data_IF_081575386800
#
_entry.id   IF_081575386800
#
_cell.length_a   1.000
_cell.length_b   1.000
_cell.length_c   1.000
_cell.angle_alpha   90.00
_cell.angle_beta   90.00
_cell.angle_gamma   90.00
#
_symmetry.space_group_name_H-M   'P 1'
#
loop_
_entity.id
_entity.type
_entity.pdbx_description
1 polymer ?
#
# COMPACT_ATOMS: atom_id res chain seq x y z
N UNK A 1 5.87 -21.78 -25.91
CA UNK A 1 5.09 -21.59 -24.76
C UNK A 1 5.10 -21.28 -23.41
N UNK A 2 5.55 -19.76 -23.00
CA UNK A 2 6.10 -18.86 -21.57
C UNK A 2 5.19 -19.90 -20.25
N UNK A 3 5.61 -20.72 -19.39
CA UNK A 3 4.80 -20.99 -18.37
C UNK A 3 4.90 -19.55 -17.36
N UNK A 4 3.10 -19.42 -16.92
CA UNK A 4 2.64 -18.43 -16.01
C UNK A 4 3.83 -18.45 -14.84
N UNK A 5 4.65 -17.65 -14.67
CA UNK A 5 5.24 -17.45 -13.62
C UNK A 5 4.22 -16.96 -12.07
N UNK A 6 3.60 -17.50 -11.27
CA UNK A 6 2.96 -17.24 -10.43
C UNK A 6 3.31 -16.30 -9.23
N UNK A 7 2.56 -15.10 -9.16
CA UNK A 7 2.82 -13.71 -8.02
C UNK A 7 3.33 -14.39 -6.84
N UNK A 8 4.57 -13.65 -6.20
CA UNK A 8 4.49 -13.43 -4.74
C UNK A 8 4.20 -12.78 -4.11
N UNK A 9 3.17 -11.82 -5.21
CA UNK A 9 2.52 -10.45 -4.17
C UNK A 9 1.54 -10.95 -3.33
N UNK A 10 1.59 -10.23 -2.10
CA UNK A 10 0.13 -10.42 -1.31
C UNK A 10 -0.88 -9.64 -1.52
N UNK A 11 -0.77 -8.57 -2.08
CA UNK A 11 -1.78 -7.57 -3.03
C UNK A 11 -1.61 -7.16 -4.15
N UNK A 12 -3.00 -6.49 -4.67
CA UNK A 12 -2.93 -6.05 -6.11
C UNK A 12 -3.76 -4.40 -5.48
N UNK A 13 -3.20 -3.22 -5.90
CA UNK A 13 -3.20 -2.40 -5.87
C UNK A 13 -3.80 -0.92 -7.22
N UNK A 14 -4.61 -0.63 -6.87
CA UNK A 14 -5.19 0.34 -8.14
C UNK A 14 -5.19 1.86 -7.50
N UNK A 15 -4.19 2.12 -7.87
CA UNK A 15 -4.91 3.82 -8.14
C UNK A 15 -5.45 4.67 -9.23
N UNK A 16 -6.25 5.44 -8.35
CA UNK A 16 -7.33 5.80 -9.18
C UNK A 16 -7.25 7.77 -9.28
N UNK A 17 -6.80 8.58 -10.32
CA UNK A 17 -7.19 9.52 -10.48
C UNK A 17 -8.33 10.37 -10.97
N UNK A 18 -8.84 11.17 -10.18
CA UNK A 18 -10.27 11.76 -10.91
C UNK A 18 -9.33 13.46 -10.88
N UNK A 19 -10.40 13.95 -11.82
CA UNK A 19 -10.03 15.35 -12.14
C UNK A 19 -10.79 16.28 -11.04
N UNK A 20 -11.78 16.18 -9.90
CA UNK A 20 -12.29 16.62 -9.28
C UNK A 20 -11.87 16.30 -8.04
N UNK A 21 -10.62 15.36 -8.01
CA UNK A 21 -10.42 15.08 -6.67
C UNK A 21 -11.21 14.76 -5.35
N UNK A 22 -12.75 14.68 -6.34
CA UNK A 22 -13.57 13.67 -4.79
C UNK A 22 -13.84 12.47 -5.29
N UNK A 23 -13.58 11.53 -4.28
CA UNK A 23 -13.87 9.83 -4.22
C UNK A 23 -14.75 9.91 -3.57
N UNK A 24 -15.62 10.40 -3.00
CA UNK A 24 -16.56 10.14 -2.25
C UNK A 24 -17.79 9.10 -2.98
N UNK A 25 -18.28 8.05 -2.44
CA UNK A 25 -19.13 7.22 -2.56
C UNK A 25 -17.95 6.14 -4.54
N UNK A 26 -17.72 6.65 -4.10
CA UNK A 26 -15.89 5.63 -5.65
C UNK A 26 -15.66 4.60 -4.58
N UNK A 27 -15.67 3.34 -5.36
CA UNK A 27 -15.07 2.36 -4.87
C UNK A 27 -14.22 1.41 -6.35
N UNK A 28 -13.44 0.18 -5.81
CA UNK A 28 -12.72 -0.80 -6.68
C UNK A 28 -13.59 -2.54 -6.72
N UNK A 29 -14.33 -2.10 -7.53
CA UNK A 29 -15.02 -3.65 -7.16
C UNK A 29 -13.89 -4.66 -8.38
N UNK A 30 -13.75 -5.72 -7.80
CA UNK A 30 -12.92 -6.81 -7.86
C UNK A 30 -13.15 -7.88 -8.23
N UNK A 31 -12.44 -8.99 -8.95
CA UNK A 31 -12.43 -10.19 -9.11
C UNK A 31 -12.12 -11.50 -9.79
N UNK A 32 -11.26 -12.49 -9.83
CA UNK A 32 -10.52 -12.92 -10.43
C UNK A 32 -9.62 -13.85 -9.43
N UNK A 33 -8.50 -14.02 -9.32
CA UNK A 33 -7.61 -14.43 -8.35
C UNK A 33 -7.50 -14.15 -7.11
N UNK A 34 -8.80 -13.53 -6.24
CA UNK A 34 -8.67 -12.84 -5.09
C UNK A 34 -8.82 -14.44 -3.73
N UNK A 35 -8.03 -13.56 -2.72
CA UNK A 35 -8.20 -14.42 -1.94
C UNK A 35 -9.43 -14.26 -1.25
N UNK A 36 -9.66 -16.04 -0.35
CA UNK A 36 -11.04 -15.82 -0.01
C UNK A 36 -11.66 -15.48 1.34
N UNK A 37 -12.60 -14.73 0.88
CA UNK A 37 -13.15 -13.54 1.47
C UNK A 37 -13.42 -12.17 0.83
N UNK A 38 -12.66 -12.04 -0.20
CA UNK A 38 -12.16 -10.50 -0.50
C UNK A 38 -12.51 -10.19 -1.40
N UNK A 39 -14.09 -11.23 -1.85
CA UNK A 39 -14.80 -11.02 -2.88
C UNK A 39 -15.73 -10.01 -2.47
N UNK A 40 -16.16 -9.04 -3.12
CA UNK A 40 -17.99 -8.45 -2.75
C UNK A 40 -19.13 -8.88 -3.89
N UNK A 41 -20.11 -8.14 -3.66
CA UNK A 41 -20.92 -8.65 -3.89
C UNK A 41 -21.50 -6.91 -4.57
N UNK A 42 -21.43 -7.39 -6.19
CA UNK A 42 -22.24 -5.72 -6.82
C UNK A 42 -23.32 -5.19 -6.32
N UNK A 43 -23.07 -3.91 -6.23
CA UNK A 43 -22.67 -3.14 -6.55
C UNK A 43 -21.36 -2.79 -5.04
N UNK A 44 -21.31 -3.35 -4.12
CA UNK A 44 -20.66 -3.25 -3.22
C UNK A 44 -18.71 -3.40 -3.86
N UNK A 45 -18.27 -3.28 -2.87
CA UNK A 45 -16.51 -3.32 -3.53
C UNK A 45 -15.43 -2.34 -2.66
N UNK A 46 -14.74 -2.41 -2.50
CA UNK A 46 -13.00 -2.24 -1.74
C UNK A 46 -12.85 -0.48 -1.89
N UNK A 47 -13.23 0.03 -0.88
CA UNK A 47 -13.39 1.43 -0.41
C UNK A 47 -12.15 2.19 -0.81
N UNK A 48 -11.59 3.28 -1.37
CA UNK A 48 -10.46 3.93 -1.18
C UNK A 48 -9.88 4.24 0.20
N UNK A 49 -9.27 3.33 0.32
CA UNK A 49 -8.57 3.15 1.67
C UNK A 49 -7.49 4.27 2.16
N UNK A 50 -6.85 4.77 0.67
CA UNK A 50 -5.97 6.01 1.26
C UNK A 50 -5.56 7.15 0.23
N UNK A 51 -4.71 7.71 0.23
CA UNK A 51 -4.69 8.93 -1.43
C UNK A 51 -2.66 8.88 -0.86
N UNK A 52 -2.27 8.74 -2.16
CA UNK A 52 -0.57 8.84 -2.57
C UNK A 52 -0.77 9.68 -3.55
N UNK A 53 0.58 10.26 -3.85
CA UNK A 53 0.19 11.58 -4.98
C UNK A 53 -0.04 11.53 -6.28
N UNK A 54 -0.91 10.63 -6.95
CA UNK A 54 -1.18 10.09 -8.04
C UNK A 54 -2.57 10.10 -7.70
N UNK A 55 -3.48 9.57 -6.56
CA UNK A 55 -4.95 9.84 -6.18
C UNK A 55 -5.37 8.94 -4.86
N UNK A 56 -6.65 8.59 -5.42
CA UNK A 56 -6.98 7.05 -4.09
C UNK A 56 -6.46 5.95 -4.67
N UNK A 57 -5.91 5.63 -3.85
CA UNK A 57 -5.84 3.60 -3.72
C UNK A 57 -6.43 2.95 -3.37
N UNK A 58 -6.75 1.60 -3.73
CA UNK A 58 -7.82 0.03 -3.12
C UNK A 58 -6.62 -0.69 -3.17
N UNK A 59 -6.54 -1.17 -2.69
CA UNK A 59 -6.01 -2.44 -2.86
C UNK A 59 -7.25 -3.74 -2.87
N UNK A 60 -6.61 -4.78 -2.85
CA UNK A 60 -7.30 -5.90 -2.48
C UNK A 60 -5.99 -7.78 -1.92
N UNK A 61 -6.48 -8.28 -1.56
CA UNK A 61 -5.76 -9.28 -1.34
C UNK A 61 -6.04 -10.52 -1.98
N UNK A 62 -4.53 -10.97 -2.64
CA UNK A 62 -4.52 -12.07 -3.62
C UNK A 62 -4.25 -13.38 -2.65
N UNK A 63 -4.79 -14.50 -3.70
CA UNK A 63 -4.48 -16.02 -3.06
C UNK A 63 -3.44 -16.74 -3.84
N UNK A 64 -2.61 -17.30 -2.91
CA UNK A 64 -1.56 -17.95 -3.13
C UNK A 64 -1.51 -18.08 -4.61
N UNK A 65 -0.53 -17.82 -5.22
CA UNK A 65 -0.13 -18.04 -6.73
C UNK A 65 -0.46 -17.15 -7.92
N UNK A 66 -1.42 -15.92 -7.23
CA UNK A 66 -2.38 -15.29 -8.51
C UNK A 66 -1.65 -14.82 -9.55
N UNK A 67 -2.11 -15.36 -11.11
CA UNK A 67 -1.43 -14.65 -12.01
C UNK A 67 -2.85 -13.31 -12.65
N UNK A 68 -3.90 -12.97 -12.44
CA UNK A 68 -5.04 -12.44 -12.74
C UNK A 68 -5.58 -11.67 -11.93
N UNK A 69 -6.06 -10.64 -11.55
CA UNK A 69 -7.02 -9.86 -10.99
C UNK A 69 -8.04 -9.33 -12.29
N UNK A 70 -9.37 -9.00 -11.86
CA UNK A 70 -10.00 -8.22 -13.18
C UNK A 70 -10.97 -7.33 -12.10
N UNK A 71 -11.22 -5.78 -12.41
CA UNK A 71 -11.39 -4.84 -11.73
C UNK A 71 -12.27 -3.93 -12.79
N UNK A 72 -12.71 -3.41 -11.73
CA UNK A 72 -13.64 -1.86 -12.22
C UNK A 72 -13.54 -0.76 -11.46
N UNK A 73 -13.45 0.40 -11.13
CA UNK A 73 -14.08 1.45 -10.82
C UNK A 73 -15.59 2.11 -10.47
N UNK A 74 -16.30 1.90 -10.15
CA UNK A 74 -17.46 2.12 -9.68
C UNK A 74 -18.03 3.09 -8.52
N UNK A 75 -19.39 3.97 -8.98
CA UNK A 75 -19.65 4.60 -7.74
C UNK A 75 -20.59 4.32 -6.92
N UNK A 76 -21.41 4.42 -5.84
CA UNK A 76 -22.49 4.01 -4.90
C UNK A 76 -23.48 2.88 -5.51
N UNK A 77 -24.32 3.25 -6.55
CA UNK A 77 -24.90 2.86 -7.49
C UNK A 77 -24.46 1.85 -8.56
N UNK A 78 -23.31 1.48 -8.50
CA UNK A 78 -22.58 0.54 -9.51
C UNK A 78 -22.63 1.25 -10.87
N UNK A 79 -22.70 2.33 -11.20
CA UNK A 79 -22.04 3.16 -12.73
C UNK A 79 -20.26 2.92 -12.52
N UNK A 80 -20.41 2.16 -13.51
CA UNK A 80 -18.81 2.12 -13.75
C UNK A 80 -18.34 3.26 -14.06
N UNK A 81 -16.54 3.44 -13.89
CA UNK A 81 -16.04 4.95 -14.44
C UNK A 81 -15.60 4.95 -16.05
N UNK A 82 -15.71 3.48 -16.50
CA UNK A 82 -15.20 3.05 -17.93
C UNK A 82 -16.54 1.97 -18.20
N UNK A 83 -16.73 1.81 -19.85
CA UNK A 83 -17.31 0.79 -20.19
C UNK A 83 -16.72 -0.50 -19.71
N UNK A 84 -15.38 -0.48 -20.55
CA UNK A 84 -14.48 -1.77 -20.24
C UNK A 84 -13.61 -2.61 -19.20
N UNK A 85 -13.98 -3.47 -18.82
CA UNK A 85 -13.61 -4.39 -17.80
C UNK A 85 -11.79 -4.37 -17.78
N UNK A 86 -11.53 -3.77 -16.73
CA UNK A 86 -9.77 -3.58 -16.71
C UNK A 86 -9.20 -4.84 -16.27
N UNK A 87 -7.82 -5.02 -16.26
CA UNK A 87 -7.26 -6.45 -15.42
C UNK A 87 -5.75 -5.88 -15.52
N UNK A 88 -5.26 -6.48 -14.12
CA UNK A 88 -3.76 -6.32 -13.74
C UNK A 88 -3.28 -7.71 -14.14
N UNK A 89 -2.51 -7.67 -14.28
CA UNK A 89 -1.48 -9.48 -14.46
C UNK A 89 -0.36 -8.96 -13.06
N UNK A 90 -0.42 -9.57 -12.22
CA UNK A 90 0.01 -9.58 -11.26
C UNK A 90 1.08 -10.55 -11.12
N UNK A 91 1.43 -11.25 -12.12
CA UNK A 91 2.96 -11.48 -12.39
C UNK A 91 3.99 -11.05 -12.71
N UNK A 92 3.05 -9.56 -13.87
CA UNK A 92 4.29 -8.29 -14.00
C UNK A 92 4.26 -7.46 -13.26
N UNK A 93 2.80 -6.86 -12.64
CA UNK A 93 2.87 -5.50 -11.72
C UNK A 93 1.76 -5.75 -10.55
N UNK A 94 2.31 -5.29 -9.26
CA UNK A 94 1.46 -5.57 -8.13
C UNK A 94 0.82 -3.94 -8.27
N UNK A 95 1.02 -2.80 -9.05
CA UNK A 95 0.21 -1.77 -9.02
C UNK A 95 -0.46 -1.45 -10.26
N UNK A 96 -1.54 -0.80 -10.42
CA UNK A 96 -1.49 0.05 -11.52
C UNK A 96 -2.38 1.41 -11.83
N UNK A 97 -2.07 2.35 -12.46
CA UNK A 97 -2.55 3.87 -12.55
C UNK A 97 -3.45 3.72 -13.54
N UNK A 98 -4.89 4.13 -13.00
CA UNK A 98 -6.08 4.94 -13.74
C UNK A 98 -6.56 6.10 -13.94
N UNK A 99 -7.18 6.68 -14.74
CA UNK A 99 -7.58 8.20 -14.21
C UNK A 99 -8.84 7.91 -15.30
N UNK A 100 -10.01 9.03 -14.59
CA UNK A 100 -11.41 9.14 -14.89
C UNK A 100 -11.46 9.07 -15.71
N UNK A 101 -12.72 8.04 -16.98
CA UNK A 101 -12.98 8.07 -17.92
C UNK A 101 -11.77 7.81 -19.24
N UNK A 102 -10.68 7.17 -18.87
CA UNK A 102 -9.80 6.72 -19.72
C UNK A 102 -9.97 4.65 -19.37
N UNK A 103 -9.53 4.28 -19.74
CA UNK A 103 -9.81 2.70 -20.35
C UNK A 103 -8.61 2.36 -20.17
N UNK A 104 -6.89 3.50 -20.15
CA UNK A 104 -5.65 3.14 -20.28
C UNK A 104 -5.82 2.51 -18.76
N UNK A 105 -4.80 1.27 -18.84
CA UNK A 105 -4.03 0.92 -17.63
C UNK A 105 -3.17 0.85 -17.44
N UNK A 106 -2.01 1.84 -16.72
CA UNK A 106 -0.69 1.97 -16.71
C UNK A 106 -0.17 1.20 -16.01
N UNK A 107 0.83 0.51 -16.26
CA UNK A 107 1.70 -0.45 -15.22
C UNK A 107 2.81 0.21 -14.64
N UNK A 108 3.20 1.07 -15.19
CA UNK A 108 4.28 1.77 -14.70
C UNK A 108 3.87 2.91 -13.98
N UNK A 109 4.65 3.28 -12.75
CA UNK A 109 4.61 4.41 -11.69
C UNK A 109 4.83 5.91 -11.90
N UNK A 110 3.68 6.96 -12.30
CA UNK A 110 3.79 7.70 -12.96
C UNK A 110 4.73 8.48 -12.33
N UNK A 111 5.71 9.69 -13.37
CA UNK A 111 6.74 10.40 -12.42
C UNK A 111 5.52 11.87 -11.19
N UNK A 112 5.83 11.55 -9.72
CA UNK A 112 5.16 12.43 -9.38
C UNK A 112 6.17 13.23 -8.97
N UNK A 113 5.74 14.50 -8.00
CA UNK A 113 6.19 15.49 -7.74
C UNK A 113 7.46 14.77 -6.79
N UNK A 114 8.54 15.49 -5.89
CA UNK A 114 9.50 14.71 -5.62
C UNK A 114 8.68 15.52 -4.05
N UNK A 115 9.38 13.97 -3.19
CA UNK A 115 9.08 13.92 -2.08
C UNK A 115 9.76 15.11 -1.00
N UNK A 116 9.31 15.22 -0.02
CA UNK A 116 9.74 15.99 1.12
C UNK A 116 10.92 15.24 1.77
N UNK A 117 12.27 15.26 1.77
CA UNK A 117 13.57 14.49 2.00
C UNK A 117 13.88 14.56 2.81
N UNK A 118 13.27 15.63 4.18
CA UNK A 118 13.51 16.24 5.10
C UNK A 118 12.90 15.44 5.91
N UNK A 119 11.76 14.61 5.51
CA UNK A 119 11.32 13.38 6.77
C UNK A 119 10.91 12.14 6.22
N UNK A 120 10.28 11.29 6.63
CA UNK A 120 9.62 9.93 6.50
C UNK A 120 8.70 10.30 7.10
N UNK A 121 7.51 9.72 5.85
CA UNK A 121 6.15 9.77 6.41
C UNK A 121 5.43 8.34 6.72
N UNK A 122 5.29 7.89 7.25
CA UNK A 122 4.46 6.48 7.67
C UNK A 122 3.48 6.51 8.16
N UNK A 123 2.26 5.76 6.70
CA UNK A 123 0.96 5.78 7.51
C UNK A 123 0.86 4.32 8.06
N UNK A 124 0.14 4.01 9.34
CA UNK A 124 0.05 2.95 9.75
C UNK A 124 -1.19 2.26 9.85
N UNK A 125 -1.73 1.53 9.21
CA UNK A 125 -3.59 0.87 9.57
C UNK A 125 -3.44 -0.42 9.94
N UNK A 126 -4.39 -0.23 11.65
CA UNK A 126 -4.57 -1.52 11.93
C UNK A 126 -5.88 -1.78 11.69
N UNK A 127 -5.78 -3.40 11.09
CA UNK A 127 -7.35 -3.84 10.92
C UNK A 127 -8.73 -3.83 12.39
N UNK A 128 -7.98 -3.48 13.46
CA UNK A 128 -9.47 -3.20 14.54
C UNK A 128 -9.27 -1.93 14.70
N UNK A 129 -8.70 -0.90 14.03
CA UNK A 129 -9.07 0.61 14.10
C UNK A 129 -8.68 0.92 15.51
N UNK A 130 -8.31 0.28 16.47
CA UNK A 130 -7.56 0.91 17.69
C UNK A 130 -6.26 1.19 18.04
N UNK A 131 -6.22 2.68 18.00
CA UNK A 131 -4.34 3.31 17.48
C UNK A 131 -4.29 3.75 19.16
N UNK A 132 -5.22 3.83 20.18
CA UNK A 132 -4.80 4.03 21.48
C UNK A 132 -3.47 3.51 22.28
N UNK A 133 -2.93 4.39 22.61
CA UNK A 133 -1.87 4.27 22.91
C UNK A 133 -0.34 3.57 22.18
N UNK A 134 -0.90 2.97 20.61
CA UNK A 134 -0.13 3.15 19.92
C UNK A 134 0.99 4.25 19.30
N UNK A 135 2.71 4.30 19.22
CA UNK A 135 3.29 5.61 19.02
C UNK A 135 4.64 4.66 18.17
N UNK A 136 5.33 5.49 18.12
CA UNK A 136 6.32 5.28 16.53
C UNK A 136 7.84 5.43 17.52
N UNK A 137 8.49 4.31 18.06
CA UNK A 137 9.95 4.67 18.76
C UNK A 137 10.92 4.25 17.10
N UNK A 138 11.89 5.67 17.34
CA UNK A 138 12.76 5.69 16.38
C UNK A 138 13.96 6.22 16.42
N UNK A 139 14.92 5.48 16.03
CA UNK A 139 16.61 5.43 16.01
C UNK A 139 17.33 5.87 14.40
N UNK A 140 18.22 5.36 14.29
CA UNK A 140 18.81 5.59 13.17
C UNK A 140 18.35 6.76 12.00
N UNK A 141 18.47 7.69 11.54
CA UNK A 141 17.93 8.25 10.35
C UNK A 141 17.15 9.92 10.93
N UNK A 142 16.82 9.11 12.27
CA UNK A 142 15.67 10.34 12.68
C UNK A 142 16.72 11.54 13.41
N UNK A 143 16.14 12.77 13.13
CA UNK A 143 16.71 14.01 13.43
C UNK A 143 16.95 14.20 15.02
N UNK A 144 16.12 13.05 15.70
CA UNK A 144 15.30 13.44 17.12
C UNK A 144 14.79 12.01 17.52
N UNK A 145 15.53 11.17 17.77
CA UNK A 145 15.63 9.70 18.19
C UNK A 145 14.64 9.76 19.49
N UNK A 146 13.43 8.80 19.64
CA UNK A 146 12.67 8.71 20.75
C UNK A 146 13.44 7.73 21.99
N UNK A 147 12.76 8.05 23.32
CA UNK A 147 13.28 7.21 23.98
C UNK A 147 11.95 6.02 24.32
N UNK A 148 12.26 4.87 24.68
CA UNK A 148 11.24 3.60 24.74
C UNK A 148 9.84 3.85 25.18
N UNK A 149 9.81 5.02 26.18
CA UNK A 149 8.70 5.08 26.96
C UNK A 149 7.65 6.62 26.54
N UNK A 150 8.47 7.19 25.79
CA UNK A 150 7.95 7.75 24.58
C UNK A 150 7.86 8.55 23.45
N UNK A 151 7.11 6.93 22.64
CA UNK A 151 7.04 7.07 21.27
C UNK A 151 6.43 8.72 20.90
N UNK A 152 7.02 8.55 19.28
CA UNK A 152 6.66 9.70 19.11
C UNK A 152 4.86 9.62 18.55
N UNK A 153 4.18 10.42 19.05
CA UNK A 153 2.60 10.08 18.53
C UNK A 153 2.30 10.83 17.24
N UNK A 154 1.27 10.17 16.19
CA UNK A 154 0.78 10.23 14.97
C UNK A 154 0.19 11.73 15.39
N UNK A 155 0.97 12.44 14.48
CA UNK A 155 0.47 13.99 13.81
C UNK A 155 -1.05 14.39 12.96
N UNK A 156 -1.49 12.80 12.52
CA UNK A 156 -3.00 13.16 12.34
C UNK A 156 -3.21 11.72 12.02
N UNK A 157 -5.14 11.45 11.55
CA UNK A 157 -5.24 9.99 11.58
C UNK A 157 -5.70 10.62 9.75
N UNK A 158 -5.51 9.65 9.15
CA UNK A 158 -6.20 10.26 7.46
C UNK A 158 -7.54 8.39 7.25
N UNK A 159 -7.90 8.62 5.75
CA UNK A 159 -8.86 7.04 5.86
C UNK A 159 -7.80 5.60 6.21
N UNK A 160 -6.55 5.99 5.86
CA UNK A 160 -5.82 4.72 5.64
C UNK A 160 -5.39 4.79 7.30
N UNK A 161 -5.07 5.13 8.15
CA UNK A 161 -4.75 5.01 9.17
C UNK A 161 -4.46 6.13 10.30
N UNK A 162 -3.36 5.55 11.03
CA UNK A 162 -2.48 6.87 12.09
C UNK A 162 -1.49 7.09 10.91
N UNK A 163 -0.98 8.71 11.08
CA UNK A 163 0.06 8.97 10.30
C UNK A 163 1.25 9.64 10.95
N UNK A 164 2.13 9.14 11.12
CA UNK A 164 3.57 9.84 11.96
C UNK A 164 4.50 10.29 10.52
N UNK A 165 5.05 11.46 10.92
CA UNK A 165 6.02 12.32 10.58
C UNK A 165 7.06 12.32 11.52
N UNK A 166 8.41 11.58 10.65
CA UNK A 166 9.66 11.80 11.42
C UNK A 166 11.06 12.89 10.98
N UNK A 167 10.99 13.81 11.69
CA UNK A 167 12.06 14.34 10.81
C UNK A 167 13.41 13.76 10.85
N UNK A 168 13.87 13.78 9.90
CA UNK A 168 15.25 12.96 9.11
C UNK A 168 16.78 14.07 9.49
N UNK A 169 17.52 13.16 9.75
CA UNK A 169 18.69 13.94 9.72
C UNK A 169 19.40 13.71 8.27
N UNK A 170 20.01 15.07 8.02
CA UNK A 170 20.10 15.62 6.66
C UNK A 170 21.26 14.13 6.17
N UNK A 171 20.92 13.61 5.13
CA UNK A 171 21.78 12.62 3.93
C UNK A 171 21.39 11.25 4.90
N UNK A 172 20.11 11.70 5.78
CA UNK A 172 19.84 9.65 6.11
C UNK A 172 19.39 8.94 4.99
N UNK A 173 19.92 7.84 5.03
CA UNK A 173 20.02 6.54 3.74
C UNK A 173 18.47 5.62 4.39
N UNK A 174 18.33 5.20 5.61
CA UNK A 174 17.46 4.76 6.26
C UNK A 174 16.69 5.47 7.68
N UNK A 175 15.55 4.69 7.62
CA UNK A 175 14.95 5.40 9.13
C UNK A 175 14.97 3.96 9.71
N UNK A 176 15.05 3.91 10.78
CA UNK A 176 15.23 2.58 11.85
C UNK A 176 13.96 2.21 13.06
N UNK A 177 12.75 1.82 13.12
CA UNK A 177 11.63 2.01 13.71
C UNK A 177 11.38 0.79 14.74
N UNK A 178 10.15 1.07 15.55
CA UNK A 178 9.29 0.18 16.09
C UNK A 178 8.13 0.80 16.04
N UNK A 179 6.54 -0.01 15.83
CA UNK A 179 5.37 0.27 16.47
C UNK A 179 5.13 0.02 17.76
N UNK A 180 4.40 0.40 18.83
CA UNK A 180 4.48 -0.68 20.05
C UNK A 180 3.56 0.23 20.90
N UNK A 181 2.49 -0.19 21.79
CA UNK A 181 1.95 0.29 22.95
C UNK A 181 2.65 -0.17 24.04
N UNK A 182 3.08 0.96 25.05
CA UNK A 182 3.75 0.24 26.28
C UNK A 182 4.89 -0.85 25.90
N UNK A 183 4.50 -2.13 26.30
CA UNK A 183 6.01 -2.91 25.93
C UNK A 183 5.44 -3.79 24.78
N UNK A 184 3.91 -3.81 24.16
CA UNK A 184 3.38 -4.73 23.25
C UNK A 184 3.91 -4.23 21.95
N UNK A 185 4.61 -4.90 21.02
CA UNK A 185 5.29 -4.70 19.44
C UNK A 185 4.42 -4.70 18.82
N UNK A 186 4.32 -4.36 17.59
CA UNK A 186 3.33 -4.58 16.42
C UNK A 186 4.08 -5.48 15.54
N UNK A 187 5.18 -5.68 15.72
CA UNK A 187 6.33 -6.97 14.70
C UNK A 187 7.16 -7.25 16.28
N UNK A 188 7.61 -8.20 16.69
CA UNK A 188 8.55 -8.87 17.10
C UNK A 188 9.55 -8.23 16.86
N UNK A 189 10.42 -7.99 15.70
CA UNK A 189 11.70 -7.53 14.78
C UNK A 189 11.99 -6.03 15.33
N UNK A 190 12.75 -5.51 15.09
CA UNK A 190 13.14 -4.14 14.86
C UNK A 190 12.77 -3.63 13.56
N UNK A 191 12.11 -3.07 12.98
CA UNK A 191 12.17 -2.73 11.22
C UNK A 191 13.02 -1.13 11.01
N UNK A 192 13.43 -1.36 9.46
CA UNK A 192 14.05 -0.30 8.52
C UNK A 192 13.27 -0.04 7.73
N UNK A 193 13.18 1.19 7.27
CA UNK A 193 13.05 1.77 6.00
C UNK A 193 14.14 2.01 5.21
N UNK A 194 14.37 1.98 4.06
CA UNK A 194 15.43 1.89 2.90
C UNK A 194 14.79 3.40 2.39
N UNK A 195 15.41 4.50 2.64
CA UNK A 195 14.80 5.93 1.77
C UNK A 195 15.65 6.11 0.96
N UNK A 196 16.40 4.89 0.51
CA UNK A 196 17.35 5.14 -1.15
C UNK A 196 16.07 4.33 -2.00
N UNK A 197 15.45 3.02 -1.71
CA UNK A 197 14.85 2.16 -2.11
C UNK A 197 13.29 2.15 -2.45
N UNK A 198 12.63 2.50 -0.90
CA UNK A 198 11.18 2.79 -0.65
C UNK A 198 11.02 4.38 -0.62
N UNK A 199 11.68 5.63 -0.91
CA UNK A 199 11.60 6.73 -0.75
C UNK A 199 11.42 7.20 0.96
N UNK A 200 10.42 8.24 0.97
CA UNK A 200 10.18 8.92 2.34
C UNK A 200 8.77 8.79 2.79
N UNK A 201 7.53 8.23 1.75
CA UNK A 201 6.55 7.55 2.59
C UNK A 201 6.23 6.41 2.01
N UNK A 202 5.56 5.44 3.33
CA UNK A 202 4.92 4.07 3.12
C UNK A 202 4.18 4.22 4.37
N UNK A 203 3.33 2.87 3.54
CA UNK A 203 2.04 2.60 4.20
C UNK A 203 2.09 0.77 4.96
N UNK A 204 2.00 0.81 6.12
CA UNK A 204 2.39 -0.18 6.52
C UNK A 204 1.05 -0.73 7.13
N UNK A 205 0.83 -2.16 7.32
CA UNK A 205 -0.28 -3.13 7.65
C UNK A 205 0.31 -3.62 9.45
N UNK A 206 -0.61 -3.66 10.34
CA UNK A 206 -0.30 -4.06 11.73
C UNK A 206 -0.12 -5.46 11.21
N UNK A 207 1.07 -6.17 12.00
CA UNK A 207 1.81 -7.68 11.85
C UNK A 207 2.09 -8.23 10.27
N UNK A 208 2.34 -7.03 9.73
CA UNK A 208 2.89 -7.52 8.28
C UNK A 208 3.96 -6.70 8.28
N UNK A 209 5.30 -7.51 7.89
CA UNK A 209 6.82 -6.89 7.77
C UNK A 209 7.09 -5.86 6.43
N UNK A 210 5.83 -6.32 5.54
CA UNK A 210 5.98 -5.69 4.28
C UNK A 210 4.93 -4.33 4.12
N UNK A 211 5.92 -3.46 3.38
CA UNK A 211 5.27 -2.49 2.95
C UNK A 211 4.11 -2.27 2.59
N UNK A 212 2.67 -2.06 2.64
CA UNK A 212 1.65 -2.07 1.26
C UNK A 212 1.87 -1.27 0.05
N UNK A 213 2.90 0.05 0.01
CA UNK A 213 3.25 0.99 -0.57
C UNK A 213 4.06 1.56 0.11
N UNK A 214 5.40 1.93 -1.44
CA UNK A 214 5.28 1.20 -2.26
C UNK A 214 5.60 -0.12 -2.91
N UNK A 215 5.08 -0.47 -3.57
CA UNK A 215 5.27 -2.33 -3.93
C UNK A 215 6.85 -2.31 -4.23
N UNK A 216 7.75 -3.05 -4.35
CA UNK A 216 8.84 -3.17 -4.93
C UNK A 216 8.63 -3.54 -6.71
N UNK A 217 9.47 -3.16 -7.34
CA UNK A 217 9.62 -4.00 -8.98
C UNK A 217 9.24 -5.34 -8.74
N UNK A 218 8.11 -6.09 -8.79
CA UNK A 218 8.85 -7.40 -8.39
C UNK A 218 9.68 -8.11 -9.45
N UNK A 219 10.46 -8.58 -8.68
CA UNK A 219 11.57 -10.19 -9.36
C UNK A 219 10.14 -10.99 -9.05
N UNK A 220 9.61 -11.67 -10.46
CA UNK A 220 9.42 -12.91 -10.94
C UNK A 220 10.04 -13.97 -9.89
N UNK A 221 9.83 -14.19 -8.79
CA UNK A 221 10.32 -15.70 -8.40
C UNK A 221 10.11 -16.25 -9.20
N UNK A 222 11.26 -16.96 -10.24
CA UNK A 222 11.15 -18.15 -10.34
C UNK A 222 11.52 -19.51 -9.36
N UNK A 223 10.50 -20.10 -8.97
CA UNK A 223 10.73 -21.24 -8.34
C UNK A 223 11.91 -22.06 -8.62
N UNK A 224 12.57 -22.49 -7.65
CA UNK A 224 13.65 -23.65 -8.39
C UNK A 224 12.28 -25.18 -8.72
N UNK A 225 12.97 -25.37 -9.89
CA UNK A 225 12.55 -26.44 -9.64
C UNK A 225 13.46 -27.65 -9.28
N UNK A 226 12.51 -27.85 -8.19
CA UNK A 226 13.17 -29.24 -7.21
C UNK A 226 13.19 -30.63 -7.99
N UNK A 227 14.58 -30.79 -8.40
CA UNK A 227 14.92 -32.25 -8.62
C UNK A 227 15.20 -32.71 -7.39
N UNK A 228 14.26 -34.00 -7.06
CA UNK A 228 14.10 -34.81 -6.03
C UNK A 228 13.66 -35.86 -6.34
#
# INVERSE_FOLDING_TARGET
PEVPTASSRDYAIVHYKRTDGDYTDWRLYAWGDLADGESTTWPAGHDFIGRDAYGAFAYVKLKPGASSVGFLVIDKDGNKDVATDRTIDVTKTGEVWVEQGKEAVQTQRPDYPAQDTTKAVLHYHRADGDYTGWGLHVWTGAATPTDWSKPLEPVRTDAYGAVFEVPLTAGATSLSYILHKGDEKDLPTDQSLDLTANGHEVWLVNGQEKYLLPQPAGSAAALPAGCG
#
